data_IF_365982912393
#
_entry.id   IF_365982912393
#
_cell.length_a   1.000
_cell.length_b   1.000
_cell.length_c   1.000
_cell.angle_alpha   90.00
_cell.angle_beta   90.00
_cell.angle_gamma   90.00
#
_symmetry.space_group_name_H-M   'P 1'
#
loop_
_entity.id
_entity.type
_entity.pdbx_description
1 polymer ?
#
# COMPACT_ATOMS: atom_id res chain seq x y z
N UNK A 1 9.78 -17.19 8.29
CA UNK A 1 8.56 -15.94 8.50
C UNK A 1 9.08 -14.97 6.60
N UNK A 2 8.29 -15.28 5.15
CA UNK A 2 8.28 -14.35 4.49
C UNK A 2 8.67 -13.33 4.50
N UNK A 3 9.64 -12.68 3.96
CA UNK A 3 9.83 -11.00 3.94
C UNK A 3 9.35 -11.06 2.41
N UNK A 4 8.38 -9.87 2.19
CA UNK A 4 8.04 -9.64 0.62
C UNK A 4 8.17 -8.19 0.57
N UNK A 5 8.62 -7.07 0.55
CA UNK A 5 8.82 -6.11 0.28
C UNK A 5 7.97 -6.01 -1.19
N UNK A 6 7.06 -4.36 -0.63
CA UNK A 6 6.97 -3.78 -1.82
C UNK A 6 7.94 -2.63 -2.45
N UNK A 7 8.04 -1.79 -3.88
CA UNK A 7 8.68 -1.18 -4.11
C UNK A 7 8.13 0.44 -4.24
N UNK A 8 8.89 1.53 -3.29
CA UNK A 8 8.90 2.66 -3.11
C UNK A 8 9.81 3.37 -4.29
N UNK A 9 9.98 4.27 -3.65
CA UNK A 9 9.76 5.31 -4.31
C UNK A 9 12.05 5.17 -4.35
N UNK A 10 12.70 5.24 -3.27
CA UNK A 10 13.35 5.10 -3.00
C UNK A 10 14.38 3.68 -3.32
N UNK A 11 13.71 2.62 -3.34
CA UNK A 11 14.13 1.88 -4.07
C UNK A 11 14.17 1.17 -5.52
N UNK A 12 13.98 2.72 -6.47
CA UNK A 12 14.15 3.04 -7.39
C UNK A 12 15.39 4.15 -7.87
N UNK A 13 15.53 4.68 -6.92
CA UNK A 13 16.59 6.41 -6.98
C UNK A 13 18.08 5.92 -7.66
N UNK A 14 18.35 6.67 -8.51
CA UNK A 14 19.45 6.68 -9.45
C UNK A 14 20.46 7.89 -8.83
N UNK A 15 19.67 8.90 -8.57
CA UNK A 15 20.09 10.10 -8.79
C UNK A 15 19.24 10.93 -7.81
N UNK A 16 19.89 11.73 -6.57
CA UNK A 16 19.14 12.76 -6.19
C UNK A 16 17.80 13.30 -6.46
N UNK A 17 16.69 13.19 -5.94
CA UNK A 17 15.51 13.82 -6.58
C UNK A 17 16.23 15.48 -6.29
N UNK A 18 15.95 16.47 -7.29
CA UNK A 18 16.13 18.01 -7.25
C UNK A 18 15.00 18.49 -7.09
N UNK A 19 14.88 20.14 -7.06
CA UNK A 19 13.71 21.03 -7.07
C UNK A 19 13.17 21.38 -8.55
N UNK A 20 13.95 20.92 -9.45
CA UNK A 20 13.30 20.40 -11.10
C UNK A 20 13.74 19.06 -11.44
N UNK A 21 12.56 18.96 -12.32
CA UNK A 21 13.00 17.90 -13.29
C UNK A 21 14.05 17.77 -14.38
N UNK A 22 15.24 16.90 -14.23
CA UNK A 22 16.25 16.84 -14.90
C UNK A 22 16.25 16.09 -16.41
N UNK A 23 17.23 16.20 -17.10
CA UNK A 23 17.10 16.05 -18.22
C UNK A 23 17.23 14.26 -18.74
N UNK A 24 17.85 13.46 -17.53
CA UNK A 24 17.53 12.44 -17.79
C UNK A 24 16.55 11.78 -16.27
N UNK A 25 16.08 10.39 -16.69
CA UNK A 25 15.67 10.03 -15.40
C UNK A 25 16.21 9.97 -14.15
N UNK A 26 15.61 10.06 -13.40
CA UNK A 26 15.98 9.55 -11.74
C UNK A 26 15.83 8.53 -10.86
N UNK A 27 14.72 8.08 -11.47
CA UNK A 27 14.32 6.32 -11.25
C UNK A 27 14.76 5.63 -12.26
N UNK A 28 14.85 4.48 -11.77
CA UNK A 28 14.99 2.87 -12.56
C UNK A 28 13.70 2.63 -12.27
N UNK A 29 12.63 2.88 -12.94
CA UNK A 29 11.62 2.13 -13.03
C UNK A 29 11.43 0.52 -13.00
N UNK A 30 11.99 0.30 -13.63
CA UNK A 30 12.30 -1.64 -12.90
C UNK A 30 12.75 -1.93 -12.19
N UNK A 31 13.23 -1.49 -11.08
CA UNK A 31 13.76 -1.48 -9.45
C UNK A 31 14.65 -2.13 -9.94
N UNK A 32 15.58 -2.27 -10.66
CA UNK A 32 16.73 -3.39 -11.34
C UNK A 32 17.58 -4.01 -10.42
N UNK A 33 18.09 -3.20 -9.97
CA UNK A 33 19.37 -3.39 -8.69
C UNK A 33 18.65 -3.75 -7.22
N UNK A 34 17.28 -3.33 -6.44
CA UNK A 34 16.32 -3.80 -5.91
C UNK A 34 16.13 -5.40 -5.83
N UNK A 35 15.44 -5.58 -6.95
CA UNK A 35 14.45 -6.75 -7.79
C UNK A 35 16.03 -8.01 -8.01
N UNK A 36 16.98 -8.01 -8.08
CA UNK A 36 18.37 -8.55 -7.96
C UNK A 36 18.33 -9.25 -6.83
N UNK A 37 17.85 -8.42 -6.06
CA UNK A 37 18.42 -8.77 -4.42
C UNK A 37 17.27 -9.41 -3.52
N UNK A 38 16.00 -9.03 -4.21
CA UNK A 38 15.02 -9.43 -3.65
C UNK A 38 14.16 -9.64 -4.51
N UNK A 39 14.05 -11.26 -5.04
CA UNK A 39 13.26 -11.70 -6.11
C UNK A 39 11.62 -11.76 -5.99
N UNK A 40 10.71 -10.91 -6.01
CA UNK A 40 9.24 -10.59 -5.73
C UNK A 40 8.60 -11.58 -6.21
N UNK A 41 7.17 -12.19 -6.15
CA UNK A 41 6.66 -12.93 -6.99
C UNK A 41 6.11 -12.63 -8.32
N UNK A 42 5.12 -12.91 -9.20
CA UNK A 42 4.86 -12.76 -10.38
C UNK A 42 6.00 -11.99 -11.00
N UNK A 43 5.15 -10.74 -11.38
CA UNK A 43 6.30 -9.82 -12.55
C UNK A 43 6.87 -9.19 -10.98
N UNK A 44 7.02 -9.13 -9.72
CA UNK A 44 8.30 -8.25 -9.01
C UNK A 44 7.35 -7.23 -8.65
N UNK A 45 7.32 -6.37 -9.36
CA UNK A 45 6.81 -4.50 -9.30
C UNK A 45 5.33 -4.95 -8.67
N UNK A 46 4.34 -5.69 -9.44
CA UNK A 46 3.17 -6.21 -8.47
C UNK A 46 2.96 -7.25 -8.16
N UNK A 47 2.32 -7.73 -7.48
CA UNK A 47 1.89 -8.83 -6.98
C UNK A 47 1.46 -9.80 -6.03
N UNK A 48 1.12 -10.67 -6.16
CA UNK A 48 -0.23 -11.65 -5.33
C UNK A 48 0.25 -12.35 -3.88
N UNK A 49 0.18 -12.44 -2.61
CA UNK A 49 0.25 -13.03 -2.40
C UNK A 49 -0.70 -13.72 -1.49
N UNK A 50 -1.14 -14.81 -0.96
CA UNK A 50 -1.95 -15.98 -0.15
C UNK A 50 -1.32 -16.71 0.88
N UNK A 51 -2.61 -16.04 1.87
CA UNK A 51 -2.29 -17.23 3.07
C UNK A 51 -3.68 -18.45 3.23
N UNK A 52 -4.46 -19.30 2.48
CA UNK A 52 -4.92 -19.85 2.57
C UNK A 52 -6.02 -20.26 3.66
N UNK A 53 -5.19 -20.99 4.21
CA UNK A 53 -5.46 -21.29 6.18
C UNK A 53 -5.93 -20.33 6.59
N UNK A 54 -5.96 -18.76 6.27
CA UNK A 54 -6.53 -17.93 7.47
C UNK A 54 -7.43 -17.40 5.76
N UNK A 55 -7.65 -17.55 4.62
CA UNK A 55 -8.88 -16.44 3.93
C UNK A 55 -8.36 -15.60 3.41
N UNK A 56 -6.67 -14.90 3.69
CA UNK A 56 -6.27 -14.04 3.51
C UNK A 56 -5.13 -13.73 2.14
N UNK A 57 -5.35 -12.90 1.45
CA UNK A 57 -4.41 -12.00 0.52
C UNK A 57 -4.12 -10.56 0.59
N UNK A 58 -2.98 -10.71 0.06
CA UNK A 58 -2.00 -9.57 -0.24
C UNK A 58 -2.54 -9.61 -1.71
N UNK A 59 -2.70 -7.99 -2.03
CA UNK A 59 -2.38 -7.48 -3.15
C UNK A 59 -1.21 -6.42 -3.18
N UNK A 60 0.10 -6.46 -3.44
CA UNK A 60 0.81 -5.44 -3.81
C UNK A 60 1.00 -4.17 -4.92
N UNK A 61 0.81 -3.15 -5.18
CA UNK A 61 0.89 -2.10 -5.75
C UNK A 61 2.26 -1.41 -5.64
N UNK A 62 2.66 -1.28 -7.81
CA UNK A 62 3.59 -0.57 -7.94
C UNK A 62 2.95 0.86 -7.85
N UNK A 63 3.07 1.67 -6.61
CA UNK A 63 2.09 3.18 -6.43
C UNK A 63 3.12 3.89 -5.85
N UNK A 64 3.96 5.20 -6.37
CA UNK A 64 4.79 5.88 -5.59
C UNK A 64 5.04 7.07 -6.39
N UNK A 65 4.86 8.53 -5.49
CA UNK A 65 4.58 9.62 -6.48
C UNK A 65 4.19 9.88 -8.08
N UNK A 66 3.16 8.93 -7.90
CA UNK A 66 1.85 8.90 -9.33
C UNK A 66 1.44 10.01 -9.70
N UNK A 67 1.82 11.25 -9.59
CA UNK A 67 1.50 12.32 -10.31
C UNK A 67 2.80 13.10 -11.46
N UNK A 68 4.15 11.90 -11.08
CA UNK A 68 5.12 12.31 -12.00
C UNK A 68 5.50 11.49 -13.48
N UNK A 69 4.05 10.29 -13.40
CA UNK A 69 4.26 9.97 -14.43
C UNK A 69 4.56 10.66 -15.96
N UNK A 70 4.85 9.45 -16.86
CA UNK A 70 5.37 10.73 -17.84
C UNK A 70 6.34 11.59 -17.62
N UNK A 71 7.02 11.71 -16.86
CA UNK A 71 8.13 12.82 -16.54
C UNK A 71 9.29 11.99 -16.46
N UNK A 72 10.44 12.81 -15.94
CA UNK A 72 12.05 11.86 -15.35
C UNK A 72 11.92 11.85 -14.11
N UNK A 73 10.65 12.26 -13.17
CA UNK A 73 10.54 12.10 -12.16
C UNK A 73 9.49 10.75 -11.90
N UNK A 74 9.27 9.87 -13.24
CA UNK A 74 8.62 8.75 -12.89
C UNK A 74 9.00 7.57 -12.51
N UNK A 75 8.75 7.08 -10.95
CA UNK A 75 9.40 6.34 -9.74
C UNK A 75 8.77 4.77 -10.47
N UNK A 76 7.11 4.66 -11.16
CA UNK A 76 6.40 3.42 -11.17
C UNK A 76 5.96 3.29 -12.78
N UNK A 77 5.69 1.87 -12.35
CA UNK A 77 4.77 1.08 -13.70
C UNK A 77 3.52 2.64 -14.09
N UNK A 78 2.61 2.35 -15.11
CA UNK A 78 1.40 3.17 -15.55
C UNK A 78 0.67 3.05 -14.22
N UNK A 79 0.06 3.61 -13.94
CA UNK A 79 -0.80 3.51 -12.86
C UNK A 79 -2.57 4.11 -13.23
N UNK A 80 -2.57 4.94 -14.38
CA UNK A 80 -4.12 4.98 -14.89
C UNK A 80 -4.91 3.80 -14.82
N UNK A 81 -6.07 4.53 -15.00
CA UNK A 81 -7.60 3.26 -14.96
C UNK A 81 -7.12 2.23 -16.19
N UNK A 82 -6.85 2.65 -17.44
CA UNK A 82 -6.37 1.55 -18.42
C UNK A 82 -4.77 1.00 -18.24
N UNK A 83 -4.04 1.23 -17.43
CA UNK A 83 -3.18 0.53 -17.32
C UNK A 83 -3.19 -0.93 -16.70
N UNK A 84 -2.16 -1.66 -17.40
CA UNK A 84 -1.88 -3.11 -16.98
C UNK A 84 -2.17 -3.54 -15.28
N UNK A 85 -1.58 -2.80 -14.58
CA UNK A 85 -1.57 -2.42 -13.03
C UNK A 85 -3.01 -2.51 -12.40
N UNK A 86 -3.86 -1.70 -13.18
CA UNK A 86 -5.13 -1.06 -12.71
C UNK A 86 -6.29 -2.31 -13.20
N UNK A 87 -5.56 -2.73 -14.15
CA UNK A 87 -7.01 -4.06 -15.14
C UNK A 87 -6.35 -5.57 -14.26
N UNK A 88 -5.21 -5.40 -13.59
CA UNK A 88 -4.88 -6.77 -12.97
C UNK A 88 -5.37 -6.94 -11.55
N UNK A 89 -5.39 -5.82 -10.91
CA UNK A 89 -5.82 -5.50 -9.74
C UNK A 89 -7.37 -5.49 -9.20
N UNK A 90 -8.00 -5.10 -10.56
CA UNK A 90 -9.31 -4.87 -10.85
C UNK A 90 -9.95 -6.48 -10.64
N UNK A 91 -9.16 -7.23 -11.82
CA UNK A 91 -9.10 -8.81 -11.34
C UNK A 91 -8.92 -9.64 -10.18
N UNK A 92 -7.95 -9.11 -9.31
CA UNK A 92 -7.83 -9.78 -8.46
C UNK A 92 -8.63 -9.47 -7.24
N UNK A 93 -8.74 -8.08 -6.94
CA UNK A 93 -9.33 -7.92 -5.67
C UNK A 93 -11.11 -8.39 -5.95
N UNK A 94 -11.70 -8.23 -7.51
CA UNK A 94 -13.55 -8.99 -7.59
C UNK A 94 -13.19 -10.68 -7.11
N UNK A 95 -12.00 -11.19 -7.01
CA UNK A 95 -12.40 -12.78 -6.81
C UNK A 95 -12.63 -13.25 -5.27
N UNK A 96 -13.33 -14.10 -4.84
CA UNK A 96 -14.34 -14.00 -3.54
C UNK A 96 -13.59 -15.59 -2.93
N UNK A 97 -12.46 -15.49 -3.26
CA UNK A 97 -11.69 -17.20 -2.57
C UNK A 97 -11.19 -16.61 -1.47
N UNK A 98 -10.99 -15.57 -0.78
CA UNK A 98 -10.34 -14.75 0.08
C UNK A 98 -11.12 -13.77 1.13
N UNK A 99 -11.47 -14.10 2.64
CA UNK A 99 -12.07 -13.46 3.25
C UNK A 99 -11.61 -12.05 3.51
N UNK A 100 -10.36 -11.56 3.35
CA UNK A 100 -9.81 -10.95 3.73
C UNK A 100 -8.74 -10.24 2.44
N UNK A 101 -8.69 -9.19 2.12
CA UNK A 101 -7.81 -8.47 0.99
C UNK A 101 -7.49 -7.52 1.79
N UNK A 102 -5.64 -7.40 1.42
CA UNK A 102 -4.77 -6.42 1.90
C UNK A 102 -4.08 -5.93 0.98
N UNK A 103 -4.96 -4.34 0.79
CA UNK A 103 -3.96 -3.39 -0.76
C UNK A 103 -3.00 -2.81 -0.05
N UNK A 104 -1.57 -3.14 -0.46
CA UNK A 104 -0.19 -2.70 -0.59
C UNK A 104 0.08 -1.65 -1.52
N UNK A 105 0.86 -0.43 -1.27
CA UNK A 105 1.59 0.11 -2.01
C UNK A 105 1.98 1.04 -1.42
N UNK A 106 3.19 2.58 -1.71
CA UNK A 106 4.08 3.02 -1.38
C UNK A 106 3.52 4.63 -1.99
N UNK A 107 2.47 5.07 -1.80
CA UNK A 107 1.45 6.85 -2.11
C UNK A 107 0.84 6.79 -0.40
N UNK A 108 0.75 8.47 -0.93
CA UNK A 108 -0.48 8.78 0.18
C UNK A 108 -1.87 8.48 -0.40
N UNK A 109 -2.25 7.55 0.42
CA UNK A 109 -3.48 7.14 0.13
C UNK A 109 -4.88 8.16 -0.12
N UNK A 110 -4.82 9.43 0.21
CA UNK A 110 -5.89 10.42 -0.03
C UNK A 110 -5.58 10.91 -1.86
N UNK A 111 -4.04 10.50 -2.03
CA UNK A 111 -3.42 10.65 -3.93
C UNK A 111 -4.08 10.04 -4.72
N UNK A 112 -3.66 8.64 -4.18
CA UNK A 112 -4.10 7.60 -4.73
C UNK A 112 -5.85 7.36 -4.97
N UNK A 113 -6.96 7.35 -4.34
CA UNK A 113 -8.34 7.68 -4.14
C UNK A 113 -8.32 9.08 -5.12
N UNK A 114 -8.17 10.13 -4.87
CA UNK A 114 -8.19 10.77 -6.36
C UNK A 114 -7.82 11.41 -7.11
N UNK A 115 -6.59 9.99 -7.59
CA UNK A 115 -5.80 10.41 -8.71
C UNK A 115 -6.70 9.65 -10.03
N UNK A 116 -6.53 10.26 -11.02
CA UNK A 116 -6.72 9.81 -12.46
C UNK A 116 -8.39 9.73 -12.53
N UNK A 117 -9.20 10.72 -12.00
CA UNK A 117 -10.43 10.91 -11.43
C UNK A 117 -10.98 9.84 -11.06
N UNK A 118 -10.34 9.50 -9.71
CA UNK A 118 -10.77 8.78 -8.72
C UNK A 118 -10.72 6.99 -9.18
N UNK A 119 -10.00 6.62 -10.15
CA UNK A 119 -10.48 5.23 -11.12
C UNK A 119 -9.81 4.15 -9.63
N UNK A 120 -9.15 4.29 -8.98
CA UNK A 120 -8.34 3.28 -7.80
C UNK A 120 -9.63 3.08 -6.88
N UNK A 121 -10.49 4.18 -6.37
CA UNK A 121 -11.35 4.69 -5.05
C UNK A 121 -12.47 3.20 -5.12
N UNK A 122 -13.36 2.61 -6.11
CA UNK A 122 -14.03 1.67 -6.07
C UNK A 122 -13.53 0.45 -6.01
N UNK A 123 -12.53 0.29 -6.20
CA UNK A 123 -11.61 -1.05 -6.41
C UNK A 123 -10.95 -1.02 -4.79
N UNK A 124 -10.37 0.09 -3.99
CA UNK A 124 -9.87 -0.05 -2.74
C UNK A 124 -11.10 -0.70 -2.22
N UNK A 125 -11.98 -0.31 -2.20
CA UNK A 125 -13.33 -0.24 -1.47
C UNK A 125 -14.11 -2.10 -1.55
N UNK A 126 -13.50 -2.60 -2.76
CA UNK A 126 -13.34 -4.44 -2.57
C UNK A 126 -12.74 -4.94 -1.88
N UNK A 127 -11.48 -4.38 -1.48
CA UNK A 127 -10.38 -4.67 -0.35
C UNK A 127 -10.63 -4.78 0.91
N UNK A 128 -10.21 -5.62 1.75
CA UNK A 128 -10.55 -5.13 3.54
C UNK A 128 -9.59 -4.14 4.30
N UNK A 129 -8.93 -3.64 3.71
CA UNK A 129 -7.65 -2.33 4.41
C UNK A 129 -6.83 -2.41 2.95
N UNK A 130 -6.26 -0.67 2.62
CA UNK A 130 -5.52 -0.06 1.83
C UNK A 130 -4.74 0.24 3.07
N UNK A 131 -3.20 -0.29 3.05
CA UNK A 131 -1.91 0.08 4.30
C UNK A 131 -0.62 0.63 2.85
N UNK A 132 -0.19 1.53 3.50
CA UNK A 132 1.10 2.17 2.79
C UNK A 132 1.77 3.05 3.86
N UNK A 133 3.46 2.63 3.38
CA UNK A 133 4.66 3.35 3.54
C UNK A 133 4.91 4.66 3.53
N UNK A 134 4.41 5.69 2.95
CA UNK A 134 4.95 6.65 1.82
C UNK A 134 4.73 7.64 3.22
N UNK A 135 4.47 7.62 3.85
CA UNK A 135 4.57 9.07 5.13
C UNK A 135 4.96 8.39 5.96
N UNK A 136 5.72 9.53 6.58
CA UNK A 136 6.81 9.28 8.13
C UNK A 136 6.15 9.64 9.49
N UNK A 137 4.88 8.62 9.36
CA UNK A 137 4.27 8.92 10.60
C UNK A 137 3.13 7.74 10.64
N UNK A 138 2.12 7.66 11.82
CA UNK A 138 1.68 6.46 11.75
C UNK A 138 -0.05 7.35 11.28
N UNK A 139 -0.77 6.88 10.82
CA UNK A 139 -2.31 7.30 10.40
C UNK A 139 -2.97 6.04 10.20
N UNK A 140 -4.52 6.06 10.68
CA UNK A 140 -5.70 5.42 9.75
C UNK A 140 -6.53 6.61 9.81
N UNK A 141 -7.08 6.07 8.29
CA UNK A 141 -7.81 7.17 7.83
C UNK A 141 -9.42 6.42 7.63
N UNK A 142 -10.85 6.93 7.72
CA UNK A 142 -11.93 6.50 7.27
C UNK A 142 -12.54 6.77 6.72
N UNK A 143 -12.65 6.52 5.15
CA UNK A 143 -13.13 7.54 4.29
C UNK A 143 -14.84 6.30 4.08
N UNK A 144 -15.75 6.53 4.50
CA UNK A 144 -17.33 6.22 4.61
C UNK A 144 -16.54 4.08 4.82
N UNK A 145 -16.29 4.57 5.70
CA UNK A 145 -16.20 3.34 6.35
C UNK A 145 -15.28 1.77 6.35
N UNK A 146 -14.41 3.13 5.18
CA UNK A 146 -13.52 1.70 4.88
C UNK A 146 -12.18 2.58 5.34
N UNK A 147 -11.43 1.40 6.38
CA UNK A 147 -9.85 2.24 6.65
C UNK A 147 -8.70 1.84 5.38
N UNK A 148 -7.86 3.25 5.66
CA UNK A 148 -6.77 3.42 4.91
C UNK A 148 -5.90 3.42 5.98
N UNK A 149 -4.37 2.55 6.10
CA UNK A 149 -3.32 2.71 6.65
C UNK A 149 -2.27 3.34 6.36
N UNK A 150 -1.43 4.50 7.18
CA UNK A 150 0.15 4.64 6.97
C UNK A 150 0.50 4.58 8.13
N UNK A 151 1.80 3.26 8.23
CA UNK A 151 2.39 3.05 8.60
C UNK A 151 3.73 3.91 8.46
N UNK A 152 5.33 3.56 9.13
CA UNK A 152 6.61 3.78 9.21
C UNK A 152 7.13 3.43 10.77
N UNK A 153 8.62 3.15 10.42
CA UNK A 153 9.22 2.13 11.54
C UNK A 153 10.06 3.74 11.97
N UNK A 154 9.65 4.87 11.07
CA UNK A 154 10.53 5.95 11.44
C UNK A 154 9.24 6.83 11.46
N UNK A 155 8.63 7.57 12.40
CA UNK A 155 7.28 8.59 12.89
C UNK A 155 7.61 9.94 12.86
N UNK A 156 8.89 10.01 12.51
CA UNK A 156 9.56 11.53 12.75
C UNK A 156 9.40 12.49 11.72
N UNK A 157 8.40 12.68 10.75
CA UNK A 157 8.28 13.24 9.57
C UNK A 157 7.02 13.90 9.35
N UNK A 158 7.10 15.43 8.03
CA UNK A 158 6.05 16.14 8.33
C UNK A 158 4.95 15.86 8.08
N UNK A 159 3.41 15.51 8.89
CA UNK A 159 1.99 15.44 8.97
C UNK A 159 1.30 15.77 7.47
N UNK A 160 1.26 15.55 6.23
CA UNK A 160 0.39 15.72 5.78
C UNK A 160 -0.99 14.83 5.51
N UNK A 161 -1.39 15.01 6.82
CA UNK A 161 -2.54 14.19 7.25
C UNK A 161 -4.18 14.14 6.04
N UNK A 162 -4.40 12.96 6.06
CA UNK A 162 -5.29 12.80 5.23
C UNK A 162 -6.99 13.73 5.62
N UNK A 163 -7.43 14.12 5.35
CA UNK A 163 -8.70 14.79 5.87
C UNK A 163 -9.92 14.30 6.27
N UNK A 164 -9.57 12.97 6.26
CA UNK A 164 -10.75 11.58 6.89
C UNK A 164 -10.00 11.13 7.72
N UNK A 165 -8.77 11.89 8.28
CA UNK A 165 -7.65 10.72 9.84
C UNK A 165 -8.36 10.80 10.96
N UNK A 166 -8.75 9.19 11.32
CA UNK A 166 -9.68 8.74 12.56
C UNK A 166 -8.63 8.83 13.91
N UNK A 167 -7.23 8.54 13.26
CA UNK A 167 -5.79 8.34 14.84
C UNK A 167 -4.83 8.82 13.87
N UNK A 168 -4.10 9.47 14.44
CA UNK A 168 -2.54 9.68 13.79
C UNK A 168 -1.42 9.98 15.14
N UNK A 169 -0.32 9.00 14.95
CA UNK A 169 0.74 9.00 15.56
C UNK A 169 2.11 9.85 14.94
N UNK A 170 3.21 10.11 15.63
CA UNK A 170 4.36 10.44 15.63
C UNK A 170 5.43 9.66 16.03
N UNK A 171 4.83 8.65 16.64
CA UNK A 171 5.57 8.02 17.18
C UNK A 171 6.02 6.24 15.83
N UNK A 172 7.72 6.01 16.09
CA UNK A 172 8.03 4.75 15.02
C UNK A 172 6.96 3.49 14.99
N UNK A 173 5.66 2.90 14.48
CA UNK A 173 5.38 2.31 14.28
C UNK A 173 5.17 1.22 12.76
N UNK A 174 4.30 -0.03 13.18
CA UNK A 174 3.97 -1.03 12.47
C UNK A 174 2.53 -1.23 12.57
N UNK A 175 2.12 -1.51 11.47
CA UNK A 175 0.59 -2.74 11.63
C UNK A 175 0.62 -3.80 11.78
N UNK A 176 0.10 -4.56 12.88
CA UNK A 176 -0.20 -5.93 13.08
C UNK A 176 -1.08 -6.49 12.75
N UNK A 177 -1.52 -7.60 11.85
CA UNK A 177 -3.00 -7.93 10.96
C UNK A 177 -2.89 -9.64 12.08
N UNK A 178 -3.60 -9.68 13.59
CA UNK A 178 -4.10 -10.95 13.70
C UNK A 178 -5.30 -11.51 13.71
N UNK A 179 -5.25 -13.18 12.81
CA UNK A 179 -5.91 -13.58 12.62
C UNK A 179 -6.14 -14.87 12.91
N UNK A 180 -7.56 -15.52 13.61
CA UNK A 180 -7.90 -16.69 13.98
C UNK A 180 -8.64 -17.34 12.56
N UNK A 181 -8.16 -18.72 12.22
CA UNK A 181 -8.35 -19.77 11.71
C UNK A 181 -9.71 -19.70 11.90
N UNK A 182 -10.64 -19.76 11.10
CA UNK A 182 -12.16 -19.84 10.49
C UNK A 182 -12.86 -18.68 11.54
N UNK A 183 -12.15 -17.56 11.96
CA UNK A 183 -12.79 -16.34 12.36
C UNK A 183 -13.67 -15.50 11.51
N UNK A 184 -14.37 -14.69 11.55
CA UNK A 184 -15.30 -13.64 10.85
C UNK A 184 -14.57 -12.53 10.57
N UNK A 185 -13.90 -12.12 11.53
CA UNK A 185 -13.02 -10.74 11.65
C UNK A 185 -11.49 -10.95 11.75
N UNK A 186 -10.90 -10.08 11.06
CA UNK A 186 -9.07 -9.92 11.31
C UNK A 186 -9.33 -8.63 12.24
N UNK A 187 -8.25 -8.69 13.30
CA UNK A 187 -7.97 -7.65 13.96
C UNK A 187 -6.44 -6.54 13.68
N UNK A 188 -6.67 -5.07 12.76
CA UNK A 188 -5.51 -4.41 12.73
C UNK A 188 -5.26 -3.64 13.63
N UNK A 189 -3.75 -3.87 13.77
CA UNK A 189 -3.44 -2.97 15.58
C UNK A 189 -2.27 -2.20 14.85
N UNK A 190 -2.38 -1.03 15.03
CA UNK A 190 -0.86 0.12 15.29
C UNK A 190 0.08 -0.12 16.05
N UNK A 191 1.17 -0.30 16.80
CA UNK A 191 2.02 -0.94 17.88
C UNK A 191 3.12 0.22 17.68
N UNK A 192 3.53 0.66 18.51
CA UNK A 192 4.70 0.90 18.66
C UNK A 192 5.92 -0.03 18.62
N UNK A 193 7.18 -0.13 18.94
CA UNK A 193 8.37 -1.02 18.79
C UNK A 193 8.29 -1.54 19.89
N UNK A 194 8.18 -0.42 21.21
CA UNK A 194 8.19 -1.43 22.35
C UNK A 194 6.69 -2.50 22.52
N UNK A 195 6.04 -2.76 21.73
CA UNK A 195 4.97 -3.63 21.92
C UNK A 195 3.52 -2.86 22.14
N UNK A 196 3.46 -1.69 22.58
CA UNK A 196 2.56 -1.01 23.17
C UNK A 196 1.67 -0.83 21.70
N UNK A 197 0.09 -1.19 21.68
CA UNK A 197 -0.91 -0.72 21.14
C UNK A 197 -1.62 0.42 21.09
N UNK A 198 -1.31 1.42 20.22
CA UNK A 198 -1.36 2.58 19.54
C UNK A 198 -2.86 2.73 19.27
N UNK A 199 -3.42 1.86 18.17
CA UNK A 199 -4.85 2.01 17.74
C UNK A 199 -5.35 0.43 17.31
N UNK A 200 -6.47 0.52 17.30
CA UNK A 200 -7.33 -0.93 16.96
C UNK A 200 -8.36 -0.94 16.11
N UNK A 201 -8.43 -1.92 14.76
CA UNK A 201 -9.65 -1.95 13.98
C UNK A 201 -9.83 -3.06 13.56
N UNK A 202 -11.31 -3.99 13.79
CA UNK A 202 -11.50 -4.69 13.53
C UNK A 202 -12.31 -4.95 12.58
N UNK A 203 -11.96 -6.03 11.33
CA UNK A 203 -12.56 -5.82 10.08
C UNK A 203 -13.19 -7.19 9.96
N UNK A 204 -14.59 -6.95 9.38
CA UNK A 204 -15.02 -8.32 9.15
C UNK A 204 -14.68 -8.48 7.53
N UNK A 205 -14.58 -10.27 7.72
CA UNK A 205 -14.01 -10.70 6.32
C UNK A 205 -15.01 -10.41 5.40
N UNK A 206 -14.93 -10.26 4.03
CA UNK A 206 -15.13 -10.16 2.82
C UNK A 206 -16.75 -11.32 3.18
N UNK A 207 -17.58 -10.96 2.60
CA UNK A 207 -18.66 -11.64 2.67
C UNK A 207 -18.51 -13.13 1.08
N UNK A 208 -18.00 -14.06 1.27
CA UNK A 208 -18.12 -14.49 0.01
C UNK A 208 -19.36 -15.33 -0.97
N UNK A 209 -19.39 -15.58 -2.37
CA UNK A 209 -20.38 -15.42 -2.60
C UNK A 209 -21.77 -16.30 -2.24
#
# INVERSE_FOLDING_TARGET
TPFMPILGNHDRELTPRGPKPPLHPVYDVEATAYREFFPLPDEGWKWRFDIPAFGLRFLALDASHVKDQGTTWQTNHPVTGDSPQHQWYAREVAKTDASFVITLNNEQNAMMRGYDKGAWLPLFRQSSAVITGFGYFGERAEVDGFPYFNTCLKGDGDLYKDPKSAFVTREDNYVLLTLTKDAPTMKIQFKNLRGEVLDTREIQGRLGP
#
